data_IF_331820702323
#
_entry.id   IF_331820702323
#
_cell.length_a   1.000
_cell.length_b   1.000
_cell.length_c   1.000
_cell.angle_alpha   90.00
_cell.angle_beta   90.00
_cell.angle_gamma   90.00
#
_symmetry.space_group_name_H-M   'P 1'
#
loop_
_entity.id
_entity.type
_entity.pdbx_description
1 polymer ?
#
# COMPACT_ATOMS: atom_id res chain seq x y z
N UNK A 1 1.44 -4.53 -11.62
CA UNK A 1 0.97 -5.10 -9.74
C UNK A 1 1.42 -4.46 -8.87
N UNK A 2 2.68 -4.43 -8.48
CA UNK A 2 2.72 -3.88 -7.46
C UNK A 2 2.48 -2.36 -7.19
N UNK A 3 2.30 -1.18 -8.80
CA UNK A 3 2.35 0.14 -8.97
C UNK A 3 0.62 -0.45 -8.78
N UNK A 4 -0.03 -0.88 -9.34
CA UNK A 4 -1.67 -0.94 -8.90
C UNK A 4 -1.63 -0.67 -7.20
N UNK A 5 -1.55 -1.77 -7.00
CA UNK A 5 -1.21 -2.17 -5.49
C UNK A 5 -0.99 -1.15 -4.41
N UNK A 6 -0.10 -0.03 -5.14
CA UNK A 6 0.69 1.45 -4.14
C UNK A 6 -0.41 2.35 -4.52
N UNK A 7 -0.77 2.46 -5.71
CA UNK A 7 -1.90 3.17 -6.01
C UNK A 7 -3.46 2.65 -5.78
N UNK A 8 -3.95 1.45 -5.44
CA UNK A 8 -5.07 1.21 -4.81
C UNK A 8 -4.75 1.29 -3.16
N UNK A 9 -3.68 1.23 -2.26
CA UNK A 9 -3.33 1.71 -1.30
C UNK A 9 -3.44 3.08 -0.79
N UNK A 10 -3.26 4.13 -1.96
CA UNK A 10 -3.62 5.12 -2.14
C UNK A 10 -4.79 5.26 -1.66
N UNK A 11 -5.73 5.02 -2.54
CA UNK A 11 -7.08 5.24 -2.48
C UNK A 11 -7.77 4.07 -0.87
N UNK A 12 -6.96 3.86 -0.27
CA UNK A 12 -7.38 3.34 0.99
C UNK A 12 -8.05 1.49 1.06
N UNK A 13 -8.24 1.45 -0.13
CA UNK A 13 -9.37 0.28 -0.62
C UNK A 13 -8.66 -0.87 -1.96
N UNK A 14 -8.41 -1.67 -1.57
CA UNK A 14 -8.20 -2.69 -2.65
C UNK A 14 -8.77 -3.64 -2.82
N UNK A 15 -9.65 -3.69 -4.04
CA UNK A 15 -10.51 -4.77 -4.63
C UNK A 15 -9.66 -5.58 -5.20
N UNK A 16 -9.86 -7.44 -4.27
CA UNK A 16 -9.24 -8.36 -4.85
C UNK A 16 -10.16 -8.74 -6.60
N UNK A 17 -11.75 -8.24 -6.76
CA UNK A 17 -12.43 -8.42 -8.08
C UNK A 17 -11.21 -7.47 -8.97
N UNK A 18 -11.64 -6.56 -8.91
CA UNK A 18 -10.97 -5.49 -9.59
C UNK A 18 -9.57 -5.89 -9.69
N UNK A 19 -8.64 -6.20 -9.17
CA UNK A 19 -7.28 -6.62 -9.66
C UNK A 19 -7.58 -8.18 -10.41
N UNK A 20 -8.39 -8.97 -10.42
CA UNK A 20 -8.09 -10.44 -10.78
C UNK A 20 -8.87 -9.57 -12.18
N UNK A 21 -10.01 -8.99 -12.72
CA UNK A 21 -10.04 -8.53 -14.03
C UNK A 21 -8.90 -7.96 -14.70
N UNK A 22 -8.48 -6.95 -13.69
CA UNK A 22 -7.15 -6.31 -14.74
C UNK A 22 -5.95 -6.96 -14.80
N UNK A 23 -5.84 -8.43 -14.55
CA UNK A 23 -4.40 -9.22 -14.54
C UNK A 23 -4.51 -10.09 -14.86
N UNK A 24 -5.92 -10.83 -14.67
CA UNK A 24 -6.32 -12.34 -15.08
C UNK A 24 -6.10 -13.09 -13.75
N UNK A 25 -5.82 -12.79 -12.92
CA UNK A 25 -4.55 -13.48 -11.69
C UNK A 25 -5.42 -13.14 -9.89
N UNK A 26 -5.67 -14.23 -9.11
CA UNK A 26 -6.11 -13.63 -7.66
C UNK A 26 -4.71 -12.96 -7.33
N UNK A 27 -5.63 -12.13 -6.48
CA UNK A 27 -4.73 -11.51 -6.07
C UNK A 27 -4.15 -12.03 -4.31
N UNK A 28 -5.26 -12.85 -3.95
CA UNK A 28 -4.86 -13.47 -2.87
C UNK A 28 -3.41 -14.61 -3.16
N UNK A 29 -3.90 -14.99 -3.84
CA UNK A 29 -2.72 -16.34 -4.72
C UNK A 29 -1.62 -15.98 -4.87
N UNK A 30 -1.21 -14.66 -5.50
CA UNK A 30 -0.19 -14.02 -5.85
C UNK A 30 0.73 -13.80 -3.96
N UNK A 31 -0.28 -12.96 -3.62
CA UNK A 31 0.13 -12.15 -2.66
C UNK A 31 -0.20 -12.12 -1.31
N UNK A 32 -0.54 -13.70 -1.16
CA UNK A 32 -1.02 -14.19 0.05
C UNK A 32 -0.11 -14.26 1.19
N UNK A 33 1.14 -13.77 1.35
CA UNK A 33 2.00 -14.11 2.20
C UNK A 33 1.99 -12.48 2.84
N UNK A 34 2.28 -11.66 1.95
CA UNK A 34 2.50 -9.98 2.17
C UNK A 34 0.86 -10.08 2.83
N UNK A 35 -0.43 -10.11 2.32
CA UNK A 35 -1.55 -9.61 2.69
C UNK A 35 -1.78 -10.07 4.11
N UNK A 36 -0.84 -11.66 4.38
CA UNK A 36 -1.33 -12.01 5.52
C UNK A 36 -0.33 -11.48 6.69
N UNK A 37 1.04 -10.99 6.18
CA UNK A 37 1.64 -10.16 7.13
C UNK A 37 1.12 -8.94 7.31
N UNK A 38 0.05 -7.95 6.32
CA UNK A 38 -0.63 -6.46 6.77
C UNK A 38 -1.35 -7.14 7.21
N UNK A 39 -2.20 -8.32 7.41
CA UNK A 39 -3.23 -8.76 8.66
C UNK A 39 -2.89 -8.86 9.80
N UNK A 40 -1.61 -9.25 10.45
CA UNK A 40 -1.07 -9.68 11.46
C UNK A 40 -0.70 -8.65 12.19
N UNK A 41 -0.10 -7.37 11.38
CA UNK A 41 0.50 -6.19 11.78
C UNK A 41 -0.81 -5.26 11.83
N UNK A 42 -1.95 -5.81 11.42
CA UNK A 42 -3.23 -4.96 11.73
C UNK A 42 -2.83 -3.38 10.95
N UNK A 43 -2.62 -3.55 9.84
CA UNK A 43 -2.72 -2.81 8.76
C UNK A 43 -3.50 -2.63 7.72
N UNK A 44 -4.10 -3.95 7.55
CA UNK A 44 -5.18 -4.23 6.91
C UNK A 44 -6.39 -5.18 7.58
N UNK A 45 -7.67 -4.46 6.96
CA UNK A 45 -8.77 -5.22 7.09
C UNK A 45 -9.53 -5.84 6.07
N UNK A 46 -10.08 -6.80 6.25
CA UNK A 46 -10.72 -7.15 5.09
C UNK A 46 -12.18 -7.22 5.08
N UNK A 47 -13.03 -6.64 4.25
CA UNK A 47 -14.54 -6.20 4.66
C UNK A 47 -15.27 -6.77 3.61
N UNK A 48 -16.12 -7.74 3.41
CA UNK A 48 -16.60 -7.90 2.38
C UNK A 48 -16.09 -8.60 0.98
N UNK A 49 -14.77 -9.22 1.24
CA UNK A 49 -13.69 -9.83 0.11
C UNK A 49 -12.84 -8.65 -0.24
N UNK A 50 -13.40 -6.99 0.04
CA UNK A 50 -12.20 -6.13 -0.52
C UNK A 50 -11.13 -6.16 0.24
N UNK A 51 -10.10 -5.72 0.32
CA UNK A 51 -9.08 -5.05 1.92
C UNK A 51 -9.05 -3.78 1.93
N UNK A 52 -9.56 -3.28 3.07
CA UNK A 52 -9.43 -1.96 2.94
C UNK A 52 -7.88 -1.57 4.50
N UNK A 53 -7.32 -0.16 3.68
CA UNK A 53 -6.42 -0.26 5.09
C UNK A 53 -7.09 0.21 6.29
N UNK A 54 -6.51 0.15 7.61
CA UNK A 54 -6.91 0.25 8.51
C UNK A 54 -6.12 1.83 8.54
N UNK A 55 -6.48 2.87 9.73
CA UNK A 55 -5.95 3.91 9.77
C UNK A 55 -4.55 4.00 10.41
N UNK A 56 -4.23 3.25 10.80
CA UNK A 56 -2.99 2.26 11.18
C UNK A 56 -2.09 2.38 10.11
N UNK A 57 -2.43 1.26 8.88
CA UNK A 57 -1.76 1.11 7.50
C UNK A 57 -1.70 2.19 6.89
N UNK A 58 -2.88 3.41 6.74
CA UNK A 58 -2.70 4.41 5.93
C UNK A 58 -1.97 5.36 6.62
N UNK A 59 -1.55 5.71 7.61
CA UNK A 59 -0.84 6.20 8.66
C UNK A 59 0.84 6.12 8.49
N UNK A 60 0.71 4.73 8.40
CA UNK A 60 2.51 4.40 8.05
C UNK A 60 2.63 4.29 6.50
N UNK A 61 1.83 4.26 5.71
CA UNK A 61 2.00 4.50 3.92
C UNK A 61 2.45 5.98 3.74
N UNK A 62 1.23 6.73 4.09
CA UNK A 62 1.68 8.21 4.12
C UNK A 62 2.99 8.74 4.68
N UNK A 63 3.05 8.29 6.16
CA UNK A 63 4.73 8.19 6.64
C UNK A 63 5.95 8.28 5.69
N UNK A 64 5.55 7.29 5.20
CA UNK A 64 6.86 6.48 4.55
C UNK A 64 6.98 7.18 2.87
N UNK A 65 5.55 7.63 2.62
CA UNK A 65 5.40 8.61 1.25
C UNK A 65 5.80 10.38 1.83
N UNK A 66 5.51 10.83 2.89
CA UNK A 66 6.57 12.21 3.74
C UNK A 66 7.51 11.78 3.73
N UNK A 67 8.54 10.86 3.74
CA UNK A 67 9.68 10.59 4.00
C UNK A 67 10.38 10.68 2.83
N UNK A 68 9.89 9.89 1.63
CA UNK A 68 10.33 9.71 0.11
C UNK A 68 10.12 10.99 -0.38
N UNK A 69 8.91 11.94 -0.25
CA UNK A 69 9.01 13.39 -0.59
C UNK A 69 10.07 14.16 -0.13
N UNK A 70 10.01 14.38 1.56
CA UNK A 70 10.81 14.94 1.91
C UNK A 70 12.73 14.68 1.51
N UNK A 71 12.75 12.99 1.52
CA UNK A 71 14.39 13.20 0.82
C UNK A 71 14.84 13.46 -0.95
N UNK A 72 13.35 13.33 -1.70
CA UNK A 72 13.52 13.59 -2.82
C UNK A 72 13.40 15.73 -2.64
N UNK A 73 12.70 16.22 -2.03
CA UNK A 73 13.43 17.56 -1.49
C UNK A 73 14.42 18.03 -1.37
N UNK A 74 15.39 16.90 -0.61
CA UNK A 74 16.64 17.51 0.28
C UNK A 74 17.32 17.51 -0.64
N UNK A 75 17.54 16.15 -1.48
CA UNK A 75 18.12 16.03 -2.89
C UNK A 75 18.48 16.97 -3.85
N UNK A 76 17.00 17.79 -4.03
CA UNK A 76 16.80 18.81 -5.34
C UNK A 76 17.56 20.30 -4.48
N UNK A 77 16.81 20.37 -3.22
CA UNK A 77 17.50 21.31 -2.63
C UNK A 77 18.74 21.51 -2.32
N UNK A 78 19.33 20.53 -2.16
CA UNK A 78 20.63 20.44 -1.82
C UNK A 78 20.95 20.10 -0.23
N UNK A 79 20.07 20.20 0.50
CA UNK A 79 20.26 20.45 2.51
C UNK A 79 20.86 19.27 2.39
N UNK A 80 21.66 18.95 2.92
CA UNK A 80 22.23 17.54 3.59
C UNK A 80 22.33 17.95 5.08
N UNK A 81 21.57 17.71 5.58
CA UNK A 81 21.56 17.55 6.78
C UNK A 81 22.72 16.94 7.50
N UNK A 82 23.55 17.58 8.18
CA UNK A 82 24.80 17.71 9.07
C UNK A 82 24.00 16.54 10.12
#
# INVERSE_FOLDING_TARGET
MIYYLFWSAYTTRVSTENFNAFFGVSLTKMYRFELWLAKVFRLTTKDNGQYQLTDKGAYYFHYFERNACIAFHQHFCGIESR
#
